data_IF_334671649096
#
_entry.id   IF_334671649096
#
_cell.length_a   1.000
_cell.length_b   1.000
_cell.length_c   1.000
_cell.angle_alpha   90.00
_cell.angle_beta   90.00
_cell.angle_gamma   90.00
#
_symmetry.space_group_name_H-M   'P 1'
#
loop_
_entity.id
_entity.type
_entity.pdbx_description
1 polymer ?
#
# COMPACT_ATOMS: atom_id res chain seq x y z
N UNK A 1 -0.73 -3.10 -0.17
CA UNK A 1 -1.62 -2.81 -0.72
C UNK A 1 -1.69 -1.63 0.51
N UNK A 2 -2.52 -0.46 0.26
CA UNK A 2 -2.49 0.27 1.57
C UNK A 2 -3.80 1.17 1.23
N UNK A 3 -4.99 1.41 1.86
CA UNK A 3 -6.38 1.97 1.63
C UNK A 3 -5.83 3.45 2.41
N UNK A 4 -4.98 3.78 3.42
CA UNK A 4 -4.70 5.09 4.22
C UNK A 4 -5.27 5.47 5.27
N UNK A 5 -6.96 4.66 5.43
CA UNK A 5 -7.76 5.08 6.44
C UNK A 5 -7.25 5.09 7.70
N UNK A 6 -5.97 4.26 8.26
CA UNK A 6 -5.86 4.27 9.28
C UNK A 6 -4.91 5.46 9.77
N UNK A 7 -4.52 6.32 8.73
CA UNK A 7 -2.82 7.08 8.58
C UNK A 7 -1.98 6.73 8.99
N UNK A 8 -1.72 5.50 8.88
CA UNK A 8 -0.52 4.52 9.39
C UNK A 8 0.95 4.23 7.88
N UNK A 9 0.78 5.66 7.16
CA UNK A 9 1.52 5.62 6.27
C UNK A 9 3.17 5.91 6.00
N UNK A 10 3.29 5.99 7.34
CA UNK A 10 4.47 6.76 7.47
C UNK A 10 5.90 5.25 8.54
N UNK A 11 4.64 4.39 8.88
CA UNK A 11 5.28 3.31 9.47
C UNK A 11 4.97 1.93 8.11
N UNK A 12 4.24 2.13 7.59
CA UNK A 12 4.21 0.91 6.66
C UNK A 12 4.70 0.75 5.39
N UNK A 13 5.18 2.24 4.85
CA UNK A 13 6.36 2.72 3.62
C UNK A 13 7.21 2.14 4.02
N UNK A 14 8.73 2.26 3.26
CA UNK A 14 9.87 1.88 3.61
C UNK A 14 10.55 2.62 4.23
N UNK A 15 9.67 4.21 3.22
CA UNK A 15 10.35 5.60 4.34
C UNK A 15 9.25 6.78 3.60
N UNK A 16 9.34 7.51 4.40
CA UNK A 16 8.20 8.82 4.07
C UNK A 16 8.85 9.83 3.79
N UNK A 17 9.36 11.10 2.82
CA UNK A 17 10.06 12.43 2.54
C UNK A 17 8.53 13.70 2.63
N UNK A 18 8.80 14.79 3.56
CA UNK A 18 7.29 16.04 3.34
C UNK A 18 6.27 15.27 4.49
N UNK A 19 5.57 16.33 4.44
CA UNK A 19 4.18 16.36 5.55
C UNK A 19 2.61 15.27 4.62
N UNK A 20 3.11 14.36 4.12
CA UNK A 20 1.59 13.48 4.18
C UNK A 20 0.70 13.26 4.96
N UNK A 21 -0.48 13.94 4.72
CA UNK A 21 -1.60 14.09 5.66
C UNK A 21 -3.03 13.30 5.35
N UNK A 22 -3.96 12.46 6.23
CA UNK A 22 -4.94 12.07 6.01
C UNK A 22 -6.18 13.14 5.55
N UNK A 23 -7.21 12.84 4.87
CA UNK A 23 -8.22 13.35 4.23
C UNK A 23 -9.54 12.53 4.47
N UNK A 24 -10.41 13.21 5.10
CA UNK A 24 -11.97 12.39 4.39
C UNK A 24 -12.69 13.03 2.92
N UNK A 25 -12.02 13.65 1.54
CA UNK A 25 -12.01 13.82 0.68
C UNK A 25 -11.44 12.26 -0.10
N UNK A 26 -12.57 11.83 0.06
CA UNK A 26 -12.06 10.24 -0.63
C UNK A 26 -12.93 10.21 -2.00
N UNK A 27 -12.16 8.94 -2.72
CA UNK A 27 -13.12 8.99 -4.02
C UNK A 27 -14.72 8.08 -4.00
N UNK A 28 -15.18 7.46 -2.84
CA UNK A 28 -16.49 7.33 -2.60
C UNK A 28 -17.07 7.65 -1.49
N UNK A 29 -16.59 9.02 -0.83
CA UNK A 29 -17.13 9.48 0.15
C UNK A 29 -17.49 9.03 1.46
N UNK A 30 -16.33 7.80 1.87
CA UNK A 30 -16.46 7.14 2.58
C UNK A 30 -14.94 6.44 3.11
N UNK A 31 -14.44 6.43 4.64
CA UNK A 31 -12.76 6.29 4.45
C UNK A 31 -12.30 7.66 4.91
N UNK A 32 -10.74 6.80 4.37
CA UNK A 32 -9.86 8.40 4.44
C UNK A 32 -8.71 7.47 3.14
N UNK A 33 -7.87 9.11 2.29
CA UNK A 33 -7.06 9.03 1.71
C UNK A 33 -5.89 9.59 2.50
N UNK A 34 -4.66 9.60 1.32
CA UNK A 34 -3.62 10.44 1.72
C UNK A 34 -3.54 11.69 0.91
N UNK A 35 -2.76 12.90 1.16
CA UNK A 35 -2.65 13.53 0.35
C UNK A 35 -1.44 13.88 0.43
N UNK A 36 -0.76 14.85 -0.61
CA UNK A 36 0.46 15.33 -0.01
C UNK A 36 0.57 16.74 -0.94
N UNK A 37 1.21 17.46 -0.92
CA UNK A 37 1.50 19.04 -1.65
C UNK A 37 3.01 20.12 -1.66
N UNK A 38 4.21 19.07 -1.04
CA UNK A 38 5.47 19.47 -0.83
C UNK A 38 6.49 18.78 -1.21
N UNK A 39 6.68 18.37 -2.37
CA UNK A 39 7.27 17.22 -3.64
C UNK A 39 7.21 16.03 -2.21
N UNK A 40 6.52 16.09 -1.49
CA UNK A 40 6.36 14.60 -0.81
C UNK A 40 6.76 13.10 -1.76
N UNK A 41 7.27 12.10 -0.59
CA UNK A 41 7.61 11.01 -1.65
C UNK A 41 7.07 9.87 -0.49
N UNK A 42 6.35 9.03 -1.25
CA UNK A 42 5.90 7.86 -0.29
C UNK A 42 6.99 6.77 -0.67
N UNK A 43 7.88 5.89 -0.59
CA UNK A 43 9.09 5.27 -0.96
C UNK A 43 8.62 3.70 -0.50
N UNK A 44 8.51 2.30 -1.14
CA UNK A 44 8.38 0.90 -0.83
C UNK A 44 10.21 0.97 -1.59
N UNK A 45 10.14 0.16 -0.56
CA UNK A 45 11.50 -0.89 -0.91
C UNK A 45 10.51 -2.34 -1.33
N UNK A 46 11.14 -2.65 -2.16
CA UNK A 46 10.98 -4.49 -2.61
C UNK A 46 12.10 -5.44 -3.31
N UNK A 47 11.54 -6.79 -2.57
CA UNK A 47 12.44 -7.91 -3.22
C UNK A 47 12.85 -7.42 -4.91
N UNK A 48 13.70 -7.25 -5.67
CA UNK A 48 14.47 -7.18 -6.86
C UNK A 48 13.35 -8.27 -7.93
N UNK A 49 12.53 -7.53 -8.70
CA UNK A 49 11.55 -8.01 -9.35
C UNK A 49 11.62 -7.84 -10.80
N UNK A 50 11.65 -8.54 -11.70
CA UNK A 50 11.84 -8.43 -12.99
C UNK A 50 10.19 -7.09 -13.75
N UNK A 51 8.97 -7.12 -13.23
CA UNK A 51 8.10 -6.68 -13.86
C UNK A 51 7.79 -6.62 -12.39
N UNK A 52 6.83 -5.50 -12.20
CA UNK A 52 5.76 -4.94 -11.31
C UNK A 52 4.11 -4.52 -12.23
N UNK A 53 3.55 -4.70 -11.48
CA UNK A 53 2.22 -4.21 -11.36
C UNK A 53 1.74 -2.91 -9.97
N UNK A 54 1.54 -2.03 -10.35
CA UNK A 54 0.73 -0.72 -9.23
C UNK A 54 -0.14 -0.64 -9.85
N UNK A 55 -1.77 -0.17 -8.51
CA UNK A 55 -2.66 0.68 -9.42
C UNK A 55 -3.08 1.28 -7.55
N UNK A 56 -3.28 2.48 -8.12
CA UNK A 56 -3.50 3.64 -7.08
C UNK A 56 -4.74 4.48 -7.29
N UNK A 57 -6.02 5.01 -6.73
CA UNK A 57 -6.91 6.19 -6.97
C UNK A 57 -5.84 7.42 -7.18
N UNK A 58 -5.81 8.46 -8.03
CA UNK A 58 -5.80 9.64 -7.86
C UNK A 58 -6.78 10.78 -7.86
N UNK A 59 -6.66 12.19 -7.65
CA UNK A 59 -7.09 13.19 -7.91
C UNK A 59 -5.92 14.52 -7.92
N UNK A 60 -5.76 15.18 -9.03
CA UNK A 60 -4.57 15.82 -8.60
C UNK A 60 -5.23 17.21 -7.86
N UNK A 61 -6.40 17.49 -7.49
CA UNK A 61 -7.62 18.51 -7.05
C UNK A 61 -7.73 19.61 -8.15
N UNK A 62 -6.80 19.87 -8.74
CA UNK A 62 -6.27 21.19 -9.62
C UNK A 62 -5.60 20.98 -10.66
N UNK A 63 -5.81 21.50 -12.02
CA UNK A 63 -4.84 21.53 -13.25
C UNK A 63 -3.24 21.85 -12.70
N UNK A 64 -3.04 21.33 -13.29
CA UNK A 64 -1.27 21.00 -12.95
C UNK A 64 -0.98 21.78 -13.98
N UNK A 65 0.17 22.98 -14.06
CA UNK A 65 0.56 24.08 -14.69
C UNK A 65 2.18 24.28 -14.29
N UNK A 66 3.21 24.33 -14.94
CA UNK A 66 4.07 25.81 -14.76
C UNK A 66 5.64 24.71 -14.88
N UNK A 67 5.32 23.39 -14.68
CA UNK A 67 6.53 22.63 -14.33
C UNK A 67 6.11 20.81 -14.70
N UNK A 68 7.04 19.99 -14.85
CA UNK A 68 6.75 18.63 -14.98
C UNK A 68 7.15 17.99 -13.23
N UNK A 69 5.83 17.62 -13.30
CA UNK A 69 5.61 16.35 -11.75
C UNK A 69 5.40 14.97 -11.52
N UNK A 70 7.19 14.78 -10.84
CA UNK A 70 6.40 13.27 -10.89
C UNK A 70 5.63 12.44 -9.86
N UNK A 71 4.69 11.66 -10.77
CA UNK A 71 3.80 11.20 -9.96
C UNK A 71 4.36 9.68 -9.69
N UNK A 72 4.57 8.79 -10.37
CA UNK A 72 5.61 7.75 -10.03
C UNK A 72 6.74 7.62 -10.70
N UNK A 73 8.37 7.57 -9.57
CA UNK A 73 9.42 6.35 -10.15
C UNK A 73 9.77 5.34 -10.00
N UNK A 74 9.94 4.68 -10.73
CA UNK A 74 10.46 2.88 -10.21
C UNK A 74 11.98 2.80 -10.83
N UNK A 75 12.91 2.03 -9.79
CA UNK A 75 14.41 1.81 -9.69
C UNK A 75 14.68 0.95 -9.25
N UNK A 76 16.05 0.84 -9.95
CA UNK A 76 16.64 -0.53 -9.49
C UNK A 76 18.15 -0.13 -8.76
N UNK A 77 18.79 -1.16 -8.81
CA UNK A 77 20.54 -0.86 -8.17
C UNK A 77 20.40 -0.75 -6.81
N UNK A 78 19.78 -1.40 -6.36
CA UNK A 78 19.33 -0.93 -4.85
C UNK A 78 19.05 0.00 -3.98
N UNK A 79 17.99 0.64 -5.05
CA UNK A 79 16.87 2.10 -5.60
C UNK A 79 17.92 3.68 -5.35
N UNK A 80 18.83 3.17 -5.87
CA UNK A 80 19.73 4.33 -6.50
C UNK A 80 20.03 4.71 -7.76
N UNK A 81 19.32 3.50 -8.77
CA UNK A 81 19.31 4.29 -10.31
C UNK A 81 17.20 4.64 -10.79
N UNK A 82 17.18 5.72 -10.82
CA UNK A 82 15.93 5.69 -11.41
C UNK A 82 15.96 5.42 -13.01
N UNK A 83 14.97 4.65 -13.21
CA UNK A 83 15.58 3.72 -14.68
C UNK A 83 13.50 4.51 -15.17
N UNK A 84 12.73 4.88 -14.77
CA UNK A 84 11.22 5.23 -15.10
C UNK A 84 10.33 6.26 -14.36
N UNK A 85 10.11 7.39 -15.22
CA UNK A 85 9.54 8.30 -13.94
C UNK A 85 8.07 8.26 -15.07
N UNK A 86 6.62 8.69 -14.25
CA UNK A 86 5.83 8.85 -14.98
C UNK A 86 5.46 10.79 -14.23
N UNK A 87 5.11 11.44 -15.22
CA UNK A 87 5.19 12.73 -14.82
C UNK A 87 4.04 13.43 -15.12
N UNK A 88 3.13 14.05 -14.65
CA UNK A 88 2.09 15.43 -15.27
C UNK A 88 2.82 16.26 -15.48
N UNK A 89 2.54 16.77 -17.19
CA UNK A 89 3.00 18.16 -17.71
C UNK A 89 2.21 18.51 -18.92
N UNK A 90 2.30 19.87 -19.73
CA UNK A 90 2.05 20.17 -20.31
C UNK A 90 0.59 20.42 -21.18
N UNK A 91 -0.44 20.19 -20.58
CA UNK A 91 -1.33 20.20 -20.66
C UNK A 91 -2.35 19.59 -19.42
N UNK A 92 -3.96 19.76 -19.42
CA UNK A 92 -4.86 19.38 -18.56
C UNK A 92 -4.92 17.81 -18.47
N UNK A 93 -4.00 17.27 -17.06
CA UNK A 93 -4.12 15.50 -17.80
C UNK A 93 -3.18 15.04 -18.83
N UNK A 94 -2.36 15.62 -18.84
CA UNK A 94 -0.98 15.05 -19.62
C UNK A 94 -0.01 14.01 -18.71
N UNK A 95 -0.14 13.17 -18.98
CA UNK A 95 1.04 12.13 -18.32
C UNK A 95 2.11 11.84 -19.25
N UNK A 96 3.52 11.99 -19.57
CA UNK A 96 4.59 11.90 -20.21
C UNK A 96 5.60 10.85 -19.24
N UNK A 97 5.72 9.54 -19.90
CA UNK A 97 6.71 8.74 -19.24
C UNK A 97 7.82 8.94 -20.04
N UNK A 98 8.92 8.48 -19.09
CA UNK A 98 10.46 9.02 -19.24
C UNK A 98 11.28 7.94 -18.88
N UNK A 99 12.39 7.40 -19.99
CA UNK A 99 13.09 6.73 -19.03
C UNK A 99 14.28 7.94 -18.25
N UNK A 100 14.51 7.47 -17.02
CA UNK A 100 15.35 8.27 -16.29
C UNK A 100 14.30 9.19 -15.28
N UNK A 101 15.15 10.63 -14.28
CA UNK A 101 14.00 10.82 -13.65
C UNK A 101 13.32 11.87 -14.36
N UNK A 102 12.29 12.60 -13.69
CA UNK A 102 11.41 13.49 -13.94
C UNK A 102 11.74 14.97 -14.47
N UNK A 103 12.71 15.18 -14.23
CA UNK A 103 13.22 16.55 -14.22
C UNK A 103 14.51 16.48 -15.77
N UNK A 104 15.37 15.33 -15.81
CA UNK A 104 16.03 15.73 -16.95
C UNK A 104 15.96 14.09 -17.47
N UNK A 105 14.93 12.96 -17.78
CA UNK A 105 14.89 11.81 -18.33
C UNK A 105 14.60 11.86 -19.84
N UNK A 106 14.51 10.85 -20.36
CA UNK A 106 13.99 11.33 -21.88
C UNK A 106 12.89 10.51 -21.82
N UNK A 107 12.01 11.01 -22.74
CA UNK A 107 10.53 11.00 -23.28
C UNK A 107 10.22 10.08 -24.23
N UNK A 108 9.94 9.10 -23.18
CA UNK A 108 9.43 7.60 -24.10
C UNK A 108 7.87 7.68 -24.91
N UNK A 109 7.17 8.26 -24.03
CA UNK A 109 5.30 8.04 -24.24
C UNK A 109 4.75 9.17 -23.99
N UNK A 110 3.74 9.70 -24.14
CA UNK A 110 2.61 10.98 -23.89
C UNK A 110 1.73 10.20 -23.77
N UNK A 111 0.44 10.34 -22.93
CA UNK A 111 -0.94 9.73 -22.47
C UNK A 111 -1.70 10.93 -21.91
N UNK A 112 -2.99 10.59 -21.79
CA UNK A 112 -4.12 11.73 -21.40
C UNK A 112 -4.96 10.80 -20.14
N UNK A 113 -4.96 11.26 -18.94
CA UNK A 113 -5.71 11.44 -17.70
C UNK A 113 -6.28 12.12 -17.67
N UNK A 114 -7.68 11.92 -16.43
CA UNK A 114 -8.35 13.14 -16.37
C UNK A 114 -7.53 13.97 -15.38
N UNK A 115 -8.35 15.24 -15.55
CA UNK A 115 -7.11 16.42 -15.18
C UNK A 115 -7.50 16.97 -13.61
N UNK A 116 -9.00 16.52 -13.26
CA UNK A 116 -9.09 16.84 -11.98
C UNK A 116 -10.46 15.68 -11.48
N UNK A 117 -10.48 16.01 -10.65
CA UNK A 117 -11.43 14.22 -10.41
C UNK A 117 -10.48 12.84 -9.89
N UNK A 118 -11.42 12.48 -9.29
CA UNK A 118 -10.91 11.03 -8.54
C UNK A 118 -10.95 9.93 -9.94
N UNK A 119 -10.19 9.01 -10.43
CA UNK A 119 -9.81 8.36 -11.31
C UNK A 119 -8.71 7.33 -10.97
N UNK A 120 -9.17 6.00 -11.63
CA UNK A 120 -8.14 4.99 -11.10
C UNK A 120 -6.85 4.61 -12.12
N UNK A 121 -5.56 4.64 -11.75
CA UNK A 121 -3.95 4.30 -12.44
C UNK A 121 -3.88 3.57 -12.12
N UNK A 122 -3.35 2.18 -12.78
CA UNK A 122 -2.27 1.34 -12.94
C UNK A 122 -1.54 1.64 -13.94
N UNK A 123 -0.05 1.12 -13.34
CA UNK A 123 1.12 1.07 -14.28
C UNK A 123 1.90 -0.63 -14.05
N UNK A 124 2.42 -1.13 -14.89
CA UNK A 124 2.51 -2.49 -15.29
C UNK A 124 4.38 -1.49 -16.18
N UNK A 125 5.85 -2.10 -15.50
CA UNK A 125 6.89 -1.60 -15.48
C UNK A 125 8.00 -2.78 -15.67
N UNK A 126 8.75 -3.23 -16.31
CA UNK A 126 10.28 -3.77 -16.51
C UNK A 126 11.45 -3.11 -16.74
N UNK A 127 12.60 -3.38 -17.05
CA UNK A 127 13.82 -2.60 -16.76
C UNK A 127 14.23 -3.73 -18.24
N UNK A 128 14.47 -2.84 -19.11
CA UNK A 128 15.67 -3.29 -20.25
C UNK A 128 16.03 -2.58 -21.36
N UNK A 129 17.52 -3.12 -21.88
CA UNK A 129 18.37 -2.29 -22.56
C UNK A 129 17.30 -2.47 -24.15
N UNK A 130 16.50 -2.86 -24.42
CA UNK A 130 15.52 -3.06 -25.78
C UNK A 130 14.38 -3.58 -25.72
N UNK A 131 13.90 -4.48 -24.60
CA UNK A 131 12.77 -5.15 -24.25
C UNK A 131 11.75 -4.87 -23.36
N UNK A 132 12.13 -3.66 -22.71
CA UNK A 132 11.43 -2.94 -21.29
C UNK A 132 9.96 -2.53 -21.77
N UNK A 133 8.94 -3.18 -20.86
CA UNK A 133 7.86 -2.50 -21.05
C UNK A 133 7.22 -1.68 -20.17
N UNK A 134 6.66 -0.43 -20.40
CA UNK A 134 5.67 -0.15 -19.70
C UNK A 134 4.04 0.13 -20.00
N UNK A 135 3.36 -0.41 -19.38
CA UNK A 135 2.18 0.37 -19.67
C UNK A 135 1.18 1.33 -18.76
N UNK A 136 0.36 1.88 -18.73
CA UNK A 136 -0.30 2.77 -18.04
C UNK A 136 -1.40 2.86 -18.36
N UNK A 137 -2.65 2.47 -17.67
CA UNK A 137 -4.26 2.86 -17.74
C UNK A 137 -4.29 3.63 -16.26
N UNK A 138 -5.60 4.20 -17.52
CA UNK A 138 -6.40 5.38 -16.39
C UNK A 138 -8.26 4.55 -16.65
N UNK A 139 -8.77 4.40 -15.47
CA UNK A 139 -9.77 4.06 -15.40
C UNK A 139 -10.17 2.55 -15.73
N UNK A 140 -9.23 1.45 -16.63
CA UNK A 140 -9.40 0.63 -17.14
C UNK A 140 -9.03 0.88 -18.61
N UNK A 141 -8.64 1.86 -18.90
CA UNK A 141 -7.91 2.20 -20.32
C UNK A 141 -6.41 2.73 -20.51
N UNK A 142 -6.03 2.04 -21.60
CA UNK A 142 -4.77 2.01 -21.76
C UNK A 142 -4.39 3.21 -22.17
N UNK A 143 -3.75 4.08 -21.78
CA UNK A 143 -3.09 5.68 -21.94
C UNK A 143 -1.95 5.61 -22.21
N UNK A 144 -1.14 4.99 -22.32
CA UNK A 144 0.38 4.58 -22.00
C UNK A 144 1.23 2.84 -22.61
N UNK A 145 0.90 2.78 -23.36
CA UNK A 145 1.95 1.23 -24.20
C UNK A 145 3.25 1.46 -24.77
N UNK A 146 3.84 1.69 -24.03
CA UNK A 146 5.66 1.51 -24.72
C UNK A 146 6.83 0.17 -24.57
N UNK A 147 7.21 0.19 -25.48
CA UNK A 147 8.04 -1.42 -25.62
C UNK A 147 9.24 -0.86 -26.03
N UNK A 148 10.47 -1.01 -25.52
CA UNK A 148 12.09 -0.58 -25.87
C UNK A 148 13.23 -0.28 -24.94
N UNK A 149 13.71 0.18 -25.09
CA UNK A 149 15.29 0.45 -23.61
C UNK A 149 14.28 1.46 -22.93
N UNK A 150 14.17 0.99 -21.95
CA UNK A 150 13.60 1.51 -20.24
C UNK A 150 14.88 1.75 -19.14
N UNK A 151 15.89 1.29 -19.85
CA UNK A 151 16.94 1.30 -18.12
C UNK A 151 17.45 2.11 -18.54
N UNK A 152 17.34 3.37 -17.59
CA UNK A 152 18.30 4.47 -17.81
C UNK A 152 20.00 4.54 -16.91
N UNK A 153 20.33 3.44 -16.74
CA UNK A 153 21.60 3.66 -16.36
C UNK A 153 21.84 1.80 -15.63
N UNK A 154 22.55 2.13 -14.73
CA UNK A 154 23.21 0.92 -13.69
C UNK A 154 23.57 -0.34 -14.57
N UNK A 155 23.68 -1.54 -13.55
CA UNK A 155 24.13 -2.71 -14.02
C UNK A 155 22.43 -3.96 -14.16
N UNK A 156 22.12 -3.48 -13.05
CA UNK A 156 20.47 -4.54 -13.30
C UNK A 156 19.37 -4.29 -13.48
N UNK A 157 18.82 -5.25 -14.58
CA UNK A 157 17.74 -5.32 -14.90
C UNK A 157 16.40 -5.42 -13.92
N UNK A 158 15.99 -5.37 -13.01
CA UNK A 158 15.74 -5.82 -11.90
C UNK A 158 14.90 -4.62 -11.75
N UNK A 159 14.45 -4.50 -10.77
CA UNK A 159 13.01 -3.23 -9.55
C UNK A 159 13.25 -3.76 -8.55
N UNK A 160 13.50 -2.94 -7.73
CA UNK A 160 13.70 -3.03 -6.59
C UNK A 160 13.22 -1.91 -5.34
N UNK A 161 12.85 -0.65 -6.07
CA UNK A 161 11.62 0.25 -5.35
C UNK A 161 11.09 0.54 -6.08
N UNK A 162 9.93 1.44 -5.77
CA UNK A 162 9.05 2.08 -6.23
C UNK A 162 8.40 3.31 -5.09
N UNK A 163 8.28 4.73 -6.02
CA UNK A 163 8.03 6.23 -5.22
C UNK A 163 7.09 6.78 -5.78
N UNK A 164 5.75 6.76 -4.92
CA UNK A 164 4.67 7.53 -5.27
C UNK A 164 5.18 8.98 -4.57
N UNK A 165 5.34 9.80 -5.87
CA UNK A 165 5.29 11.30 -5.50
C UNK A 165 4.53 12.34 -5.72
N UNK A 166 4.12 13.42 -4.97
CA UNK A 166 3.53 14.17 -5.00
C UNK A 166 4.06 15.67 -6.07
N UNK A 167 3.50 16.80 -6.85
CA UNK A 167 3.81 17.80 -6.86
C UNK A 167 4.95 18.50 -5.89
N UNK A 168 5.98 19.43 -6.39
CA UNK A 168 6.38 21.21 -5.77
C UNK A 168 4.61 22.29 -5.59
N UNK A 169 4.71 23.25 -4.84
CA UNK A 169 4.02 24.17 -4.89
C UNK A 169 2.58 23.97 -4.73
N UNK A 170 2.13 23.94 -3.48
CA UNK A 170 0.20 24.31 -3.07
C UNK A 170 -0.54 23.78 -4.19
N UNK A 171 -0.19 22.53 -4.54
CA UNK A 171 -1.32 21.72 -5.00
C UNK A 171 -1.47 20.57 -4.33
N UNK A 172 -2.80 20.15 -4.14
CA UNK A 172 -2.64 18.95 -3.00
C UNK A 172 -3.01 17.45 -4.22
N UNK A 173 -2.72 16.60 -3.91
CA UNK A 173 -2.26 15.58 -4.57
C UNK A 173 -3.09 14.51 -3.56
N UNK A 174 -4.13 13.93 -4.22
CA UNK A 174 -5.11 12.56 -3.08
C UNK A 174 -4.99 11.29 -3.64
N UNK A 175 -4.49 10.26 -3.19
CA UNK A 175 -3.94 9.10 -3.37
C UNK A 175 -4.85 7.85 -2.63
N UNK A 176 -5.35 7.18 -3.05
CA UNK A 176 -6.03 6.02 -2.00
C UNK A 176 -6.11 4.81 -2.80
N UNK A 177 -6.67 3.73 -2.08
CA UNK A 177 -6.60 2.54 -2.69
C UNK A 177 -5.12 1.96 -3.22
N UNK A 178 -4.40 2.14 -2.72
CA UNK A 178 -2.56 1.54 -3.21
C UNK A 178 -2.90 0.06 -3.22
N UNK A 179 -2.40 -0.85 -4.49
CA UNK A 179 -1.47 -1.65 -4.48
C UNK A 179 -0.35 -2.12 -5.15
N UNK A 180 0.40 -2.83 -5.03
CA UNK A 180 1.62 -3.31 -5.56
C UNK A 180 1.70 -4.65 -5.47
N UNK A 181 1.85 -5.33 -6.46
CA UNK A 181 2.49 -6.98 -7.02
C UNK A 181 3.71 -6.77 -8.01
N UNK A 182 4.27 -8.37 -8.52
CA UNK A 182 5.00 -8.58 -9.01
C UNK A 182 4.28 -9.85 -10.53
N UNK A 183 5.46 -10.04 -11.26
CA UNK A 183 5.08 -10.86 -12.43
C UNK A 183 4.94 -12.46 -11.47
N UNK A 184 5.54 -13.06 -10.75
CA UNK A 184 5.45 -14.07 -9.86
C UNK A 184 4.37 -14.49 -9.35
N UNK A 185 4.14 -16.17 -8.96
CA UNK A 185 3.18 -16.51 -7.97
C UNK A 185 1.78 -16.71 -8.87
N UNK A 186 1.08 -17.45 -8.47
CA UNK A 186 -0.46 -18.18 -9.15
C UNK A 186 -1.54 -17.07 -8.97
N UNK A 187 -1.36 -15.63 -7.84
CA UNK A 187 -2.42 -14.82 -8.29
C UNK A 187 -2.14 -13.75 -8.23
N UNK A 188 -2.59 -12.38 -8.44
CA UNK A 188 -2.48 -10.76 -8.04
C UNK A 188 -0.94 -10.93 -8.93
N UNK A 189 -0.82 -11.86 -10.29
CA UNK A 189 0.66 -11.06 -10.48
C UNK A 189 0.39 -10.46 -12.03
N UNK A 190 -0.51 -9.72 -12.00
CA UNK A 190 -1.44 -8.84 -13.60
C UNK A 190 -1.62 -7.32 -12.81
N UNK A 191 -2.32 -6.85 -13.42
CA UNK A 191 -3.28 -5.64 -13.40
C UNK A 191 -4.57 -6.23 -12.85
N UNK A 192 -5.01 -5.53 -11.93
CA UNK A 192 -5.87 -5.81 -10.53
C UNK A 192 -7.32 -5.06 -11.22
N UNK A 193 -6.91 -4.32 -11.83
CA UNK A 193 -8.41 -3.34 -12.29
C UNK A 193 -8.10 -2.29 -11.04
N UNK A 194 -9.39 -1.59 -11.38
CA UNK A 194 -10.56 -0.90 -10.29
C UNK A 194 -10.14 -1.47 -8.96
N UNK A 195 -9.39 -1.45 -8.39
CA UNK A 195 -9.18 -2.20 -7.00
C UNK A 195 -9.83 -0.86 -5.53
N UNK A 196 -9.97 -1.37 -4.57
CA UNK A 196 -10.70 -0.62 -3.46
C UNK A 196 -10.10 -1.43 -2.37
N UNK A 197 -9.42 -0.53 -1.42
CA UNK A 197 -8.61 -1.35 -0.03
C UNK A 197 -9.77 -1.00 1.11
N UNK A 198 -10.21 -1.89 1.37
CA UNK A 198 -11.28 -1.59 2.39
C UNK A 198 -10.96 -2.07 4.08
N UNK A 199 -10.76 -1.46 4.82
CA UNK A 199 -10.48 -1.48 6.56
C UNK A 199 -11.36 -1.98 7.05
N UNK A 200 -11.57 -3.01 7.49
CA UNK A 200 -11.80 -3.41 8.79
C UNK A 200 -11.40 -3.60 9.67
N UNK A 201 -12.74 -3.20 10.92
CA UNK A 201 -12.06 -2.92 12.73
C UNK A 201 -12.36 -3.65 13.28
N UNK A 202 -11.75 -4.24 14.37
CA UNK A 202 -12.14 -5.13 15.41
C UNK A 202 -13.76 -4.45 16.21
N UNK A 203 -14.54 -5.61 16.05
CA UNK A 203 -15.79 -5.70 17.01
C UNK A 203 -16.21 -6.05 17.89
N UNK A 204 -15.72 -6.90 18.43
CA UNK A 204 -15.78 -8.07 19.91
C UNK A 204 -14.46 -8.78 19.96
N UNK A 205 -14.05 -9.09 20.95
CA UNK A 205 -13.14 -9.68 21.48
C UNK A 205 -13.73 -11.63 21.56
N UNK A 206 -12.77 -12.15 21.32
CA UNK A 206 -12.76 -13.83 21.24
C UNK A 206 -12.68 -14.20 22.27
N UNK A 207 -12.51 -15.92 22.43
CA UNK A 207 -12.13 -16.29 23.80
C UNK A 207 -10.14 -16.45 23.58
N UNK A 208 -10.01 -15.78 23.12
CA UNK A 208 -8.41 -15.92 22.55
C UNK A 208 -7.85 -14.50 22.79
N UNK A 209 -7.67 -14.19 24.33
CA UNK A 209 -7.60 -12.73 24.63
C UNK A 209 -6.27 -12.63 26.07
N UNK A 210 -5.04 -13.29 25.45
CA UNK A 210 -4.35 -13.41 26.55
C UNK A 210 -3.06 -12.17 26.71
N UNK A 211 -3.44 -11.05 26.34
CA UNK A 211 -2.72 -10.17 26.96
C UNK A 211 -3.22 -9.10 27.58
N UNK A 212 -3.15 -8.20 28.29
CA UNK A 212 -3.57 -7.79 29.37
C UNK A 212 -4.08 -6.50 28.45
N UNK A 213 -5.65 -5.98 29.07
CA UNK A 213 -5.85 -4.85 28.47
C UNK A 213 -5.59 -3.56 28.40
N UNK A 214 -5.42 -2.29 28.62
CA UNK A 214 -4.56 -0.68 29.01
C UNK A 214 -5.58 0.23 28.19
N UNK A 215 -6.11 0.74 28.85
CA UNK A 215 -7.58 2.33 28.75
C UNK A 215 -8.64 1.69 28.97
N UNK A 216 -8.85 0.58 27.60
CA UNK A 216 -10.47 0.23 27.95
C UNK A 216 -10.23 -1.08 28.80
N UNK A 217 -11.55 -1.70 29.36
CA UNK A 217 -11.43 -3.03 29.59
C UNK A 217 -11.74 -4.02 28.75
N UNK A 218 -12.31 -3.57 27.57
CA UNK A 218 -12.47 -4.68 26.34
C UNK A 218 -11.07 -4.81 25.63
N UNK A 219 -10.68 -5.73 24.92
CA UNK A 219 -9.28 -5.75 24.38
C UNK A 219 -9.48 -5.20 22.57
N UNK A 220 -10.67 -5.64 22.47
CA UNK A 220 -11.08 -5.07 20.67
C UNK A 220 -11.13 -3.44 20.52
N UNK A 221 -11.51 -3.11 21.86
CA UNK A 221 -11.99 -1.45 21.70
C UNK A 221 -10.41 -0.49 22.39
N UNK A 222 -9.40 -1.68 22.58
CA UNK A 222 -8.24 -0.53 22.57
C UNK A 222 -7.36 -0.44 21.42
N UNK A 223 -7.87 -1.49 20.57
CA UNK A 223 -7.11 -1.60 19.01
C UNK A 223 -8.12 -1.69 17.71
N UNK A 224 -9.48 -0.77 17.81
CA UNK A 224 -10.29 -0.07 16.98
C UNK A 224 -10.20 1.04 16.63
N UNK A 225 -9.15 1.77 16.69
CA UNK A 225 -9.07 3.59 16.77
C UNK A 225 -8.92 3.59 14.96
N UNK A 226 -9.61 4.94 14.52
CA UNK A 226 -9.44 5.15 13.19
C UNK A 226 -9.50 6.68 12.99
N UNK A 227 -8.27 7.72 12.56
CA UNK A 227 -6.85 6.85 12.60
C UNK A 227 -6.35 6.45 14.07
N UNK A 228 -5.45 5.54 13.69
CA UNK A 228 -4.27 4.85 13.98
C UNK A 228 -4.36 5.90 15.90
N UNK A 229 -4.68 4.96 17.02
CA UNK A 229 -3.85 5.68 17.99
C UNK A 229 -3.17 5.40 19.11
N UNK A 230 -2.19 5.58 20.17
CA UNK A 230 -1.17 4.66 21.07
C UNK A 230 -1.83 4.80 21.99
N UNK A 231 -3.43 6.00 22.57
CA UNK A 231 -3.59 6.25 24.06
C UNK A 231 -4.48 5.07 24.48
N UNK A 232 -4.62 4.08 23.69
CA UNK A 232 -5.19 2.46 24.48
C UNK A 232 -4.67 1.37 23.70
N UNK A 233 -4.17 0.72 24.22
CA UNK A 233 -3.48 -0.85 23.86
C UNK A 233 -3.55 -1.99 24.53
N UNK A 234 -3.28 -3.36 23.74
CA UNK A 234 -3.22 -4.53 24.92
C UNK A 234 -1.78 -4.68 24.47
N UNK A 235 -1.10 -5.07 25.90
CA UNK A 235 0.06 -5.52 26.41
C UNK A 235 0.64 -6.96 27.13
N UNK A 236 1.75 -7.68 26.30
CA UNK A 236 2.28 -8.88 27.01
C UNK A 236 3.95 -8.70 26.57
N UNK A 237 4.49 -9.19 27.72
CA UNK A 237 5.77 -9.84 27.87
C UNK A 237 6.23 -11.35 27.46
N UNK A 238 5.11 -11.77 27.11
CA UNK A 238 5.17 -13.53 27.19
C UNK A 238 4.76 -13.96 26.14
N UNK A 239 5.88 -14.42 25.68
CA UNK A 239 6.19 -15.13 23.90
C UNK A 239 4.78 -16.62 24.35
N UNK A 240 4.03 -16.32 22.88
CA UNK A 240 3.55 -17.11 22.56
C UNK A 240 1.71 -16.65 22.92
N UNK A 241 1.62 -15.33 23.83
CA UNK A 241 0.36 -14.88 24.19
C UNK A 241 -0.26 -14.58 22.59
N UNK A 242 -1.71 -14.36 23.04
CA UNK A 242 -2.04 -13.83 21.79
C UNK A 242 -3.56 -13.25 21.90
N UNK A 243 -4.20 -12.09 21.06
CA UNK A 243 -5.20 -11.56 21.02
C UNK A 243 -5.70 -11.68 19.59
N UNK A 244 -7.35 -12.55 19.45
CA UNK A 244 -8.01 -12.17 18.38
C UNK A 244 -9.42 -11.59 18.90
N UNK A 245 -9.57 -10.84 17.46
CA UNK A 245 -10.84 -10.03 17.47
C UNK A 245 -11.63 -10.70 16.02
N UNK A 246 -13.07 -10.65 16.78
CA UNK A 246 -14.21 -10.57 15.37
C UNK A 246 -13.76 -8.96 14.72
N UNK A 247 -13.90 -9.55 13.53
CA UNK A 247 -14.14 -8.12 12.49
C UNK A 247 -15.11 -7.61 12.02
N UNK A 248 -15.24 -6.42 11.63
CA UNK A 248 -16.55 -6.02 10.73
C UNK A 248 -16.72 -6.64 9.57
N UNK A 249 -17.67 -6.83 9.33
CA UNK A 249 -17.98 -7.22 7.71
C UNK A 249 -17.77 -6.25 6.41
N UNK A 250 -17.50 -6.94 5.49
CA UNK A 250 -17.15 -6.26 4.26
C UNK A 250 -18.66 -5.75 3.64
N UNK A 251 -18.54 -4.29 3.30
CA UNK A 251 -19.90 -3.73 2.61
C UNK A 251 -20.28 -4.59 1.66
N UNK A 252 -21.22 -4.54 1.19
CA UNK A 252 -22.25 -4.80 0.37
C UNK A 252 -21.98 -4.73 -0.97
N UNK A 253 -22.06 -5.59 -2.05
CA UNK A 253 -21.59 -5.73 -3.58
C UNK A 253 -19.81 -5.64 -3.49
N UNK A 254 -19.03 -6.24 -2.80
CA UNK A 254 -17.72 -6.93 -2.93
C UNK A 254 -17.75 -8.10 -3.32
N UNK A 255 -17.27 -8.53 -4.73
CA UNK A 255 -17.73 -9.57 -5.09
C UNK A 255 -16.14 -10.60 -5.44
N UNK A 256 -15.03 -9.25 -5.43
CA UNK A 256 -14.15 -9.79 -5.42
C UNK A 256 -12.73 -9.81 -4.87
N UNK A 257 -12.34 -10.45 -3.82
CA UNK A 257 -11.27 -10.13 -2.70
C UNK A 257 -9.91 -10.66 -3.47
N UNK A 258 -9.06 -9.75 -3.28
CA UNK A 258 -7.94 -10.23 -4.28
C UNK A 258 -6.60 -10.69 -3.20
N UNK A 259 -6.98 -10.01 -1.65
CA UNK A 259 -5.84 -10.04 -0.68
C UNK A 259 -6.44 -10.01 0.69
N UNK A 260 -6.23 -10.28 1.75
CA UNK A 260 -6.76 -9.39 3.02
C UNK A 260 -4.91 -9.18 3.84
N UNK A 261 -5.17 -8.20 4.63
CA UNK A 261 -4.12 -8.05 5.30
C UNK A 261 -4.36 -7.79 6.90
N UNK A 262 -3.27 -8.12 7.62
CA UNK A 262 -3.39 -7.66 9.35
C UNK A 262 -2.55 -6.46 9.06
N UNK A 263 -2.83 -5.71 10.04
CA UNK A 263 -2.27 -4.75 10.13
C UNK A 263 -2.22 -4.50 11.93
N UNK A 264 -0.49 -4.19 12.42
CA UNK A 264 -1.01 -4.04 14.05
C UNK A 264 0.11 -3.07 14.36
N UNK A 265 -0.16 -1.92 14.82
CA UNK A 265 0.67 -0.61 15.43
C UNK A 265 1.31 -1.58 17.05
N UNK A 266 3.09 -1.81 16.80
CA UNK A 266 3.53 -2.24 18.50
C UNK A 266 4.73 -1.57 18.03
N UNK A 267 5.05 -1.72 19.55
CA UNK A 267 6.59 -1.00 20.20
C UNK A 267 7.15 -2.26 21.64
N UNK A 268 8.06 -2.56 21.85
CA UNK A 268 8.34 -3.05 23.08
C UNK A 268 8.65 -1.82 23.86
N UNK A 269 8.77 -2.13 25.27
CA UNK A 269 8.93 -0.98 26.42
C UNK A 269 9.53 -1.25 27.25
N UNK A 270 10.85 -2.00 27.19
CA UNK A 270 11.51 -2.68 27.93
C UNK A 270 12.78 -3.14 27.06
N UNK A 271 14.35 -3.95 28.04
CA UNK A 271 15.44 -4.25 26.98
C UNK A 271 15.16 -5.54 26.80
N UNK A 272 15.51 -6.06 25.95
CA UNK A 272 15.08 -7.44 25.44
C UNK A 272 15.17 -7.78 23.79
N UNK A 273 15.12 -8.73 23.23
CA UNK A 273 14.44 -9.12 22.12
C UNK A 273 13.09 -9.67 22.47
N UNK A 274 11.91 -8.98 21.39
CA UNK A 274 10.71 -9.81 21.43
C UNK A 274 10.28 -8.94 20.03
N UNK A 275 9.35 -9.67 19.52
CA UNK A 275 9.03 -9.90 18.29
C UNK A 275 7.24 -9.60 18.55
N UNK A 276 6.81 -9.60 17.13
CA UNK A 276 5.02 -9.91 16.64
C UNK A 276 5.12 -10.28 15.45
N UNK A 277 4.03 -11.27 15.90
CA UNK A 277 3.35 -12.06 14.35
C UNK A 277 1.96 -11.70 13.96
N UNK A 278 1.13 -11.07 12.99
CA UNK A 278 0.63 -10.94 12.57
C UNK A 278 -0.68 -12.25 12.20
N UNK A 279 -1.49 -12.39 13.66
CA UNK A 279 -2.33 -13.63 12.72
C UNK A 279 -3.71 -13.37 12.46
N UNK A 280 -4.35 -14.14 11.18
CA UNK A 280 -5.64 -14.41 10.50
C UNK A 280 -5.85 -15.80 11.31
N UNK A 281 -7.09 -15.98 11.70
CA UNK A 281 -7.59 -17.30 11.76
C UNK A 281 -8.87 -16.97 10.70
N UNK A 282 -9.28 -18.39 9.95
CA UNK A 282 -10.74 -18.19 9.04
C UNK A 282 -10.69 -19.43 8.88
N UNK A 283 -12.25 -19.77 9.37
CA UNK A 283 -12.74 -20.78 9.87
C UNK A 283 -11.98 -21.77 11.16
N UNK A 284 -11.41 -23.07 11.10
CA UNK A 284 -11.00 -23.53 12.27
C UNK A 284 -9.39 -23.30 11.76
N UNK A 285 -8.36 -22.68 11.01
CA UNK A 285 -7.35 -22.70 10.75
C UNK A 285 -6.83 -21.28 11.02
N UNK A 286 -5.51 -21.20 11.83
CA UNK A 286 -4.74 -20.19 12.37
C UNK A 286 -3.48 -20.05 11.22
N UNK A 287 -3.54 -18.93 10.69
CA UNK A 287 -1.97 -18.56 9.84
C UNK A 287 -1.28 -17.71 10.56
N UNK A 288 -0.33 -17.58 10.57
CA UNK A 288 0.84 -16.68 10.90
C UNK A 288 1.61 -16.35 10.19
N UNK A 289 1.75 -14.48 10.54
CA UNK A 289 3.06 -13.89 9.14
C UNK A 289 4.19 -13.93 10.11
N UNK A 290 5.16 -13.11 9.07
CA UNK A 290 6.43 -13.50 9.76
C UNK A 290 6.67 -12.91 10.88
N UNK A 291 7.65 -13.54 12.20
CA UNK A 291 8.23 -12.34 13.28
C UNK A 291 8.90 -11.09 12.60
N UNK A 292 8.49 -10.07 13.18
CA UNK A 292 8.86 -9.14 13.25
C UNK A 292 9.04 -8.54 14.60
N UNK A 293 10.67 -8.04 14.23
CA UNK A 293 11.43 -7.57 16.15
C UNK A 293 10.79 -6.29 16.10
N UNK A 294 10.23 -6.15 17.65
CA UNK A 294 9.71 -4.60 17.67
C UNK A 294 11.16 -3.93 18.33
N UNK A 295 10.87 -2.79 18.05
CA UNK A 295 11.55 -1.37 18.87
C UNK A 295 10.59 -0.72 19.65
N UNK A 296 12.06 0.54 20.35
CA UNK A 296 11.17 0.84 21.36
C UNK A 296 10.17 2.24 20.73
N UNK A 297 10.45 2.39 19.29
CA UNK A 297 9.26 3.42 18.57
C UNK A 297 8.61 2.72 18.15
N UNK A 298 6.89 2.88 18.12
CA UNK A 298 5.75 2.52 17.88
C UNK A 298 5.90 2.57 16.01
N UNK A 299 6.26 0.93 15.57
CA UNK A 299 5.94 0.57 14.52
C UNK A 299 4.43 0.04 14.11
N UNK A 300 4.17 -0.08 12.79
CA UNK A 300 3.19 -0.57 11.89
C UNK A 300 3.84 -1.82 11.11
N UNK A 301 2.65 -2.94 11.48
CA UNK A 301 3.54 -4.41 11.36
C UNK A 301 1.86 -4.57 10.44
N UNK A 302 2.44 -5.22 8.88
CA UNK A 302 1.49 -5.27 8.47
C UNK A 302 1.98 -7.22 7.47
N UNK A 303 0.98 -8.20 7.31
CA UNK A 303 0.77 -9.03 6.83
C UNK A 303 -0.08 -9.09 5.79
N UNK A 304 0.20 -9.96 4.28
CA UNK A 304 -0.79 -10.46 3.45
C UNK A 304 -0.52 -11.63 3.42
N UNK A 305 -2.24 -11.43 3.50
CA UNK A 305 -3.14 -13.18 2.95
C UNK A 305 -3.37 -13.55 1.88
N UNK A 306 -2.73 -13.68 0.36
CA UNK A 306 -3.34 -13.91 -0.62
C UNK A 306 -4.35 -14.66 -0.65
N UNK A 307 -4.64 -15.95 -0.28
CA UNK A 307 -5.41 -16.62 -0.23
C UNK A 307 -5.92 -17.05 1.29
N UNK A 308 -7.04 -17.78 1.23
CA UNK A 308 -7.81 -18.06 2.75
C UNK A 308 -7.19 -19.27 2.94
N UNK A 309 -6.71 -19.07 4.20
CA UNK A 309 -5.92 -20.23 4.88
C UNK A 309 -6.36 -21.33 5.07
N UNK A 310 -8.00 -21.02 5.03
CA UNK A 310 -8.54 -22.18 5.55
C UNK A 310 -8.95 -23.48 4.72
N UNK A 311 -8.99 -22.59 3.22
CA UNK A 311 -9.26 -23.20 2.02
C UNK A 311 -8.41 -23.53 1.23
N UNK A 312 -6.92 -22.69 1.15
CA UNK A 312 -6.24 -22.45 -0.05
C UNK A 312 -6.40 -22.43 -1.23
N UNK A 313 -7.98 -21.35 -1.19
CA UNK A 313 -8.21 -20.39 -2.76
C UNK A 313 -8.33 -18.92 -2.50
N UNK A 314 -8.67 -18.42 -3.28
CA UNK A 314 -9.43 -17.66 -3.43
C UNK A 314 -9.86 -17.07 -2.27
N UNK A 315 -10.04 -15.69 -1.50
CA UNK A 315 -10.96 -15.17 -0.06
C UNK A 315 -12.53 -15.21 -0.77
N UNK A 316 -13.77 -15.89 0.21
CA UNK A 316 -14.74 -15.36 -0.14
C UNK A 316 -15.15 -14.15 0.61
N UNK A 317 -16.34 -13.74 0.20
CA UNK A 317 -16.89 -12.87 1.50
C UNK A 317 -17.30 -13.38 2.81
N UNK A 318 -17.96 -14.14 2.89
CA UNK A 318 -18.37 -15.22 4.03
C UNK A 318 -16.56 -15.83 4.71
N UNK A 319 -15.92 -15.91 3.97
CA UNK A 319 -14.27 -15.98 4.75
C UNK A 319 -13.75 -15.03 4.85
N UNK A 320 -13.93 -13.58 4.78
CA UNK A 320 -13.64 -12.58 5.35
C UNK A 320 -14.35 -11.94 6.43
N UNK A 321 -15.47 -11.87 6.00
CA UNK A 321 -16.90 -11.76 7.43
C UNK A 321 -16.26 -12.86 8.83
N UNK A 322 -16.24 -14.13 8.95
CA UNK A 322 -16.01 -15.02 9.37
C UNK A 322 -14.46 -14.82 9.75
N UNK A 323 -14.14 -13.87 9.76
CA UNK A 323 -12.25 -14.01 10.08
C UNK A 323 -12.22 -13.48 11.43
N UNK A 324 -11.36 -13.98 11.76
CA UNK A 324 -10.23 -13.69 13.48
C UNK A 324 -8.75 -12.59 13.35
N UNK A 325 -8.87 -11.93 13.53
CA UNK A 325 -7.07 -11.11 13.15
C UNK A 325 -6.83 -10.36 14.45
N UNK A 326 -5.58 -10.77 14.53
CA UNK A 326 -4.89 -10.28 15.89
C UNK A 326 -3.44 -10.04 15.58
N UNK A 327 -2.70 -10.33 16.36
CA UNK A 327 -1.03 -10.58 17.02
C UNK A 327 -0.90 -11.69 17.70
N UNK A 328 0.27 -12.32 17.96
CA UNK A 328 0.85 -12.82 18.49
C UNK A 328 2.34 -12.38 19.13
N UNK A 329 2.73 -12.43 20.29
CA UNK A 329 3.69 -11.66 21.40
C UNK A 329 4.83 -13.36 20.51
N UNK A 330 5.98 -12.82 19.83
CA UNK A 330 7.19 -13.79 19.22
C UNK A 330 8.71 -13.48 20.06
#
# INVERSE_FOLDING_TARGET
>A
MDGFDAGDHASKWSSTTGSWKVSTATRFGVGRCLYGFDADKLVKNIEPSNKIFMGFAFDANNTVTGSSRGLVSVFGDAGVTEHISLSIYEAPGKVTLKRGSTGGGTILADGMIRATGWQYIEISASVSDTVGEVVVKADGVTVINYTGDTKNGGTNTTIDRVVVSNSYSNTYWYFDDFYLCNDTGTTNNTFLGDVRVHTLLPTADTAVADLTPTGSSSHYANVSDIPDSTATYNASGIVGHKDLYTMSDLPSGVTTIHATQANNLARKTDAGAIGLKNIVKSGGITASGVTKQLSASTTGTSDIFAVDPATSTAWTVAGVNGVEVGAEVA
#
